data_IF_072935155047
#
_entry.id   IF_072935155047
#
_cell.length_a   1.000
_cell.length_b   1.000
_cell.length_c   1.000
_cell.angle_alpha   90.00
_cell.angle_beta   90.00
_cell.angle_gamma   90.00
#
_symmetry.space_group_name_H-M   'P 1'
#
loop_
_entity.id
_entity.type
_entity.pdbx_description
1 polymer ?
#
# COMPACT_ATOMS: atom_id res chain seq x y z
N UNK A 1 -26.03 16.88 1.60
CA UNK A 1 -26.19 18.52 1.29
C UNK A 1 -25.63 19.54 2.86
N UNK A 2 -24.64 19.47 3.46
CA UNK A 2 -24.76 19.70 4.69
C UNK A 2 -23.71 20.80 4.70
N UNK A 3 -22.08 20.96 3.66
CA UNK A 3 -21.15 21.92 4.12
C UNK A 3 -21.32 23.29 3.49
N UNK A 4 -22.54 23.44 2.18
CA UNK A 4 -22.27 24.78 1.51
C UNK A 4 -23.24 25.51 2.28
N UNK A 5 -23.42 25.77 3.37
CA UNK A 5 -24.05 26.42 4.36
C UNK A 5 -23.20 26.92 5.53
N UNK A 6 -22.08 25.93 5.94
CA UNK A 6 -21.39 25.34 6.76
C UNK A 6 -20.38 26.86 7.33
N UNK A 7 -20.72 27.25 8.46
CA UNK A 7 -19.90 28.80 9.02
C UNK A 7 -18.40 28.10 10.00
N UNK A 8 -18.60 26.84 10.19
CA UNK A 8 -17.31 26.15 10.62
C UNK A 8 -16.67 25.49 9.77
N UNK A 9 -15.28 24.71 9.71
CA UNK A 9 -14.95 23.75 9.01
C UNK A 9 -15.48 22.68 9.86
N UNK A 10 -15.74 21.59 8.51
CA UNK A 10 -16.39 20.45 8.64
C UNK A 10 -15.25 19.33 9.20
N UNK A 11 -15.79 18.55 10.05
CA UNK A 11 -14.87 17.51 10.43
C UNK A 11 -13.75 16.69 9.54
N UNK A 12 -12.89 16.21 9.24
CA UNK A 12 -11.86 15.97 9.15
C UNK A 12 -12.02 14.71 8.24
N UNK A 13 -11.77 14.31 6.79
CA UNK A 13 -11.20 15.19 6.21
C UNK A 13 -12.05 16.52 5.73
N UNK A 14 -11.12 17.10 5.42
CA UNK A 14 -11.80 19.07 5.57
C UNK A 14 -11.72 19.17 3.47
N UNK A 15 -10.89 18.59 2.58
CA UNK A 15 -10.39 18.48 1.63
C UNK A 15 -11.39 17.82 0.77
N UNK A 16 -12.76 16.50 0.92
CA UNK A 16 -13.16 15.94 -0.05
C UNK A 16 -14.31 16.86 -0.23
N UNK A 17 -14.85 18.15 -1.02
CA UNK A 17 -15.68 18.99 -1.55
C UNK A 17 -14.85 19.05 -2.89
N UNK A 18 -13.06 18.63 -2.54
CA UNK A 18 -12.65 19.05 -3.88
C UNK A 18 -12.77 17.65 -5.01
N UNK A 19 -13.16 16.69 -4.03
CA UNK A 19 -13.90 15.34 -5.23
C UNK A 19 -14.88 16.07 -6.09
N UNK A 20 -15.51 16.55 -5.28
CA UNK A 20 -16.61 16.97 -6.15
C UNK A 20 -16.61 17.65 -7.29
N UNK A 21 -15.93 18.92 -6.88
CA UNK A 21 -15.48 20.15 -7.54
C UNK A 21 -14.32 19.91 -9.04
N UNK A 22 -13.61 18.41 -8.86
CA UNK A 22 -12.80 18.25 -10.07
C UNK A 22 -13.48 16.84 -10.42
N UNK A 23 -14.91 16.71 -10.35
CA UNK A 23 -15.31 15.29 -10.85
C UNK A 23 -14.41 13.99 -10.32
N UNK A 24 -13.28 13.73 -9.33
CA UNK A 24 -12.55 12.79 -8.71
C UNK A 24 -13.61 11.68 -8.58
N UNK A 25 -12.68 10.73 -8.71
CA UNK A 25 -13.54 9.29 -7.88
C UNK A 25 -12.74 8.45 -6.84
N UNK A 26 -13.48 8.67 -5.89
CA UNK A 26 -12.64 8.18 -4.49
C UNK A 26 -12.84 6.88 -4.24
N UNK A 27 -12.01 5.72 -4.24
CA UNK A 27 -12.83 4.29 -4.33
C UNK A 27 -11.53 3.90 -2.89
N UNK A 28 -11.92 3.28 -2.07
CA UNK A 28 -11.34 1.97 -1.33
C UNK A 28 -11.39 0.92 -2.01
N UNK A 29 -9.83 -0.17 -2.16
CA UNK A 29 -9.61 -1.44 -2.66
C UNK A 29 -9.31 -2.09 -1.39
N UNK A 30 -9.46 -3.23 -1.59
CA UNK A 30 -8.71 -4.53 -1.15
C UNK A 30 -8.55 -5.73 -1.66
N UNK A 31 -7.09 -6.43 -1.14
CA UNK A 31 -6.43 -7.26 -2.34
C UNK A 31 -7.44 -9.09 -2.32
N UNK A 32 -8.28 -8.89 -0.71
CA UNK A 32 -9.61 -9.78 -0.40
C UNK A 32 -10.53 -9.98 -1.27
N UNK A 33 -10.70 -9.12 -1.85
CA UNK A 33 -12.23 -8.73 -2.58
C UNK A 33 -11.93 -9.70 -4.68
N UNK A 34 -10.94 -8.99 -4.67
CA UNK A 34 -9.84 -10.05 -5.72
C UNK A 34 -9.53 -11.17 -6.14
N UNK A 35 -9.75 -12.09 -5.33
CA UNK A 35 -8.60 -13.40 -5.34
C UNK A 35 -8.92 -14.46 -6.04
N UNK A 36 -10.12 -14.02 -6.63
CA UNK A 36 -10.37 -14.72 -7.92
C UNK A 36 -9.79 -14.36 -9.55
N UNK A 37 -9.27 -13.35 -9.49
CA UNK A 37 -7.89 -12.85 -10.51
C UNK A 37 -6.72 -13.25 -9.83
N UNK A 38 -6.55 -13.60 -8.95
CA UNK A 38 -4.65 -14.16 -8.45
C UNK A 38 -3.94 -15.32 -9.58
N UNK A 39 -5.48 -16.34 -10.05
CA UNK A 39 -3.98 -17.15 -11.22
C UNK A 39 -3.58 -16.21 -12.37
N UNK A 40 -4.52 -15.45 -12.66
CA UNK A 40 -4.26 -14.21 -13.99
C UNK A 40 -2.93 -13.55 -13.58
N UNK A 41 -3.30 -12.29 -12.51
CA UNK A 41 -2.29 -12.17 -12.01
C UNK A 41 -0.54 -12.84 -12.14
N UNK A 42 -0.33 -13.78 -11.56
CA UNK A 42 0.52 -14.69 -11.26
C UNK A 42 1.01 -14.67 -12.38
N UNK A 43 0.18 -15.41 -13.51
CA UNK A 43 0.45 -15.66 -14.49
C UNK A 43 1.51 -14.84 -15.54
N UNK A 44 0.80 -13.28 -15.41
CA UNK A 44 1.45 -12.29 -15.90
C UNK A 44 2.72 -11.66 -15.46
N UNK A 45 2.78 -11.59 -14.00
CA UNK A 45 3.90 -11.50 -13.26
C UNK A 45 4.90 -12.09 -13.04
N UNK A 46 5.00 -13.45 -13.26
CA UNK A 46 6.27 -14.35 -12.80
C UNK A 46 7.71 -14.35 -13.73
N UNK A 47 6.90 -14.76 -15.36
CA UNK A 47 7.89 -14.29 -16.05
C UNK A 47 8.77 -13.52 -15.84
N UNK A 48 8.03 -12.26 -15.83
CA UNK A 48 8.39 -10.51 -15.62
C UNK A 48 9.56 -10.42 -15.18
N UNK A 49 9.22 -10.75 -13.38
CA UNK A 49 9.62 -10.78 -12.20
C UNK A 49 11.26 -11.63 -12.48
N UNK A 50 11.17 -12.77 -12.88
CA UNK A 50 11.99 -13.80 -13.67
C UNK A 50 13.00 -13.03 -14.12
N UNK A 51 12.77 -12.60 -15.35
CA UNK A 51 13.20 -12.22 -16.51
C UNK A 51 13.92 -10.67 -16.04
N UNK A 52 13.74 -10.43 -14.95
CA UNK A 52 13.98 -8.90 -14.17
C UNK A 52 13.67 -7.61 -14.91
N UNK A 53 12.66 -7.99 -16.20
CA UNK A 53 11.80 -6.94 -16.96
C UNK A 53 10.77 -6.10 -15.45
N UNK A 54 10.69 -6.76 -14.23
CA UNK A 54 10.34 -5.84 -13.19
C UNK A 54 10.88 -6.38 -12.06
N UNK A 55 11.44 -5.35 -11.10
CA UNK A 55 12.63 -5.76 -10.53
C UNK A 55 11.30 -5.37 -8.99
N UNK A 56 11.82 -5.95 -7.84
CA UNK A 56 11.44 -5.90 -6.99
C UNK A 56 12.68 -5.71 -6.54
N UNK A 57 12.42 -4.07 -5.41
CA UNK A 57 13.24 -3.72 -4.24
C UNK A 57 12.58 -4.58 -3.03
N UNK A 58 13.73 -4.86 -2.23
CA UNK A 58 13.62 -5.46 -0.99
C UNK A 58 14.51 -4.75 0.20
N UNK A 59 14.03 -4.73 1.43
CA UNK A 59 15.10 -4.51 2.20
C UNK A 59 14.87 -6.47 3.25
N UNK A 60 16.11 -6.45 3.31
CA UNK A 60 15.86 -7.61 4.00
C UNK A 60 16.89 -7.56 5.45
N UNK A 61 16.26 -7.87 6.37
CA UNK A 61 16.34 -8.17 7.84
C UNK A 61 16.88 -9.25 8.15
N UNK A 62 17.86 -9.61 8.72
CA UNK A 62 18.48 -10.67 9.38
C UNK A 62 17.89 -11.25 10.60
N UNK A 63 17.31 -12.33 10.79
CA UNK A 63 16.60 -13.08 12.07
C UNK A 63 15.43 -12.61 12.88
N UNK A 64 14.71 -13.31 13.25
CA UNK A 64 13.31 -13.41 13.86
C UNK A 64 13.69 -12.28 15.11
N UNK A 65 14.39 -12.31 15.86
CA UNK A 65 14.81 -11.48 16.80
C UNK A 65 14.63 -9.98 16.52
N UNK A 66 15.00 -9.52 15.24
CA UNK A 66 15.18 -8.35 14.78
C UNK A 66 13.55 -7.89 14.03
N UNK A 67 12.25 -8.55 14.52
CA UNK A 67 11.26 -8.14 13.96
C UNK A 67 10.25 -6.97 14.46
N UNK A 68 10.64 -6.62 15.49
CA UNK A 68 9.94 -5.48 16.16
C UNK A 68 10.84 -4.33 15.41
N UNK A 69 12.19 -4.37 15.46
CA UNK A 69 13.10 -3.20 15.32
C UNK A 69 12.72 -2.96 13.14
N UNK A 70 12.71 -3.96 12.66
CA UNK A 70 12.36 -4.09 11.31
C UNK A 70 10.88 -4.05 11.27
N UNK A 71 9.74 -3.56 11.98
CA UNK A 71 8.33 -3.31 11.99
C UNK A 71 8.46 -2.02 12.11
N UNK A 72 9.61 -1.44 13.29
CA UNK A 72 9.29 -0.08 13.53
C UNK A 72 9.86 0.84 12.30
N UNK A 73 10.97 0.24 11.75
CA UNK A 73 11.63 1.12 10.34
C UNK A 73 10.71 0.98 9.66
N UNK A 74 9.89 0.10 8.83
CA UNK A 74 8.72 0.13 8.09
C UNK A 74 7.85 1.52 8.58
N UNK A 75 7.29 1.22 9.74
CA UNK A 75 6.56 2.42 9.95
C UNK A 75 7.16 4.07 9.78
N UNK A 76 8.29 4.00 10.09
CA UNK A 76 9.26 5.07 9.77
C UNK A 76 9.69 5.95 8.72
N UNK A 77 9.45 4.63 7.26
CA UNK A 77 9.74 5.01 6.07
C UNK A 77 11.75 4.42 5.74
N UNK A 78 11.92 3.16 6.44
CA UNK A 78 13.56 3.05 6.64
C UNK A 78 13.91 1.99 5.69
N UNK A 79 13.00 1.43 4.95
CA UNK A 79 12.61 0.39 4.09
C UNK A 79 12.84 0.83 2.46
N UNK A 80 13.55 0.77 1.70
CA UNK A 80 13.16 0.87 0.10
C UNK A 80 12.46 -0.50 -0.01
N UNK A 81 11.44 -0.30 -0.96
CA UNK A 81 10.23 -1.69 -1.34
C UNK A 81 10.08 -2.51 -0.08
N UNK A 82 10.03 -3.65 -0.18
CA UNK A 82 9.19 -4.84 0.49
C UNK A 82 10.72 -4.80 1.95
N UNK A 83 10.05 -4.40 2.86
CA UNK A 83 10.76 -4.67 4.26
C UNK A 83 10.61 -6.74 4.11
N UNK A 84 11.53 -7.43 4.71
CA UNK A 84 11.59 -8.91 4.50
C UNK A 84 12.52 -9.25 6.20
N UNK A 85 11.57 -10.17 6.92
CA UNK A 85 12.56 -10.61 8.01
C UNK A 85 12.74 -12.15 7.48
N UNK A 86 13.95 -12.20 7.14
CA UNK A 86 14.43 -13.80 7.05
C UNK A 86 15.04 -14.62 8.41
N UNK A 87 14.26 -15.44 8.46
CA UNK A 87 14.66 -16.62 9.56
C UNK A 87 15.38 -17.50 9.13
N UNK A 88 16.67 -17.35 9.59
CA UNK A 88 17.34 -18.33 9.39
C UNK A 88 17.46 -19.36 10.42
N UNK A 89 17.35 -20.38 10.46
CA UNK A 89 17.53 -22.01 11.46
C UNK A 89 19.24 -22.00 11.65
#
# INVERSE_FOLDING_TARGET
MAQYNSTEPPAAPRNLFGVVLKSLRLEGFSVRDYQHVRGELEELLTPHIQSGRIVVDQTVVEGFSQIIDAFLGMLRGDNSGKMIVRVTH
#
